data_IF_822188459055
#
_entry.id   IF_822188459055
#
_cell.length_a   1.000
_cell.length_b   1.000
_cell.length_c   1.000
_cell.angle_alpha   90.00
_cell.angle_beta   90.00
_cell.angle_gamma   90.00
#
_symmetry.space_group_name_H-M   'P 1'
#
loop_
_entity.id
_entity.type
_entity.pdbx_description
1 polymer ?
#
# COMPACT_ATOMS: atom_id res chain seq x y z
N UNK A 1 26.42 -15.72 3.50
CA UNK A 1 26.20 -16.51 4.45
C UNK A 1 24.82 -16.58 4.69
N UNK A 2 23.50 -17.17 4.67
CA UNK A 2 22.30 -17.41 5.15
C UNK A 2 22.25 -16.27 6.14
N UNK A 3 20.78 -15.53 6.52
CA UNK A 3 20.49 -14.79 7.51
C UNK A 3 18.75 -14.99 7.90
N UNK A 4 18.75 -15.05 9.05
CA UNK A 4 17.92 -14.96 9.56
C UNK A 4 16.73 -13.94 9.39
N UNK A 5 15.22 -14.12 8.61
CA UNK A 5 14.90 -13.28 8.13
C UNK A 5 13.79 -12.82 9.23
N UNK A 6 13.49 -11.64 9.94
CA UNK A 6 12.34 -11.05 10.72
C UNK A 6 10.59 -11.71 9.81
N UNK A 7 9.97 -11.76 10.60
CA UNK A 7 8.64 -11.36 9.82
C UNK A 7 8.46 -10.30 8.95
N UNK A 8 7.49 -10.80 8.21
CA UNK A 8 7.70 -9.13 6.80
C UNK A 8 5.93 -9.28 6.46
N UNK A 9 5.60 -8.21 6.36
CA UNK A 9 4.38 -7.78 5.36
C UNK A 9 4.45 -8.53 3.60
N UNK A 10 6.11 -8.52 3.58
CA UNK A 10 6.15 -8.40 2.50
C UNK A 10 7.24 -9.93 1.80
N UNK A 11 6.26 -10.88 2.43
CA UNK A 11 6.55 -12.15 2.29
C UNK A 11 7.36 -12.96 1.12
N UNK A 12 6.99 -12.56 0.16
CA UNK A 12 7.80 -13.08 -1.24
C UNK A 12 8.96 -12.74 -1.10
N UNK A 13 9.64 -11.16 -0.44
CA UNK A 13 10.69 -11.47 0.02
C UNK A 13 11.68 -11.82 1.15
N UNK A 14 11.01 -12.60 1.41
CA UNK A 14 11.45 -12.92 3.21
C UNK A 14 12.61 -14.34 2.75
N UNK A 15 13.54 -14.12 2.39
CA UNK A 15 14.52 -15.48 1.69
C UNK A 15 16.03 -14.98 2.38
N UNK A 16 16.28 -15.68 3.24
CA UNK A 16 17.15 -15.59 4.15
C UNK A 16 19.22 -15.55 3.37
N UNK A 17 18.83 -16.20 2.13
CA UNK A 17 19.28 -17.01 1.51
C UNK A 17 19.28 -16.63 0.24
N UNK A 18 19.12 -15.83 -0.65
CA UNK A 18 18.18 -16.08 -2.08
C UNK A 18 19.09 -16.45 -3.12
N UNK A 19 19.10 -17.23 -3.83
CA UNK A 19 19.75 -17.69 -4.77
C UNK A 19 20.50 -17.18 -6.04
N UNK A 20 19.53 -15.89 -6.58
CA UNK A 20 20.01 -14.90 -7.53
C UNK A 20 21.13 -13.79 -6.97
N UNK A 21 21.25 -13.65 -5.54
CA UNK A 21 21.96 -12.89 -4.96
C UNK A 21 23.45 -12.59 -5.89
N UNK A 22 24.12 -13.38 -6.15
CA UNK A 22 25.30 -12.99 -6.90
C UNK A 22 25.10 -12.96 -8.49
N UNK A 23 23.61 -13.03 -8.75
CA UNK A 23 23.70 -12.35 -10.48
C UNK A 23 23.40 -10.84 -10.26
N UNK A 24 22.28 -10.18 -8.68
CA UNK A 24 22.52 -9.34 -8.36
C UNK A 24 23.88 -8.78 -8.43
N UNK A 25 24.86 -8.93 -7.53
CA UNK A 25 25.92 -8.37 -7.07
C UNK A 25 26.86 -7.77 -9.02
N UNK A 26 26.83 -9.07 -9.50
CA UNK A 26 27.31 -9.26 -10.79
C UNK A 26 26.77 -7.98 -11.98
N UNK A 27 25.31 -7.88 -11.72
CA UNK A 27 24.78 -6.92 -12.61
C UNK A 27 24.79 -5.47 -11.71
N UNK A 28 24.70 -5.04 -10.22
CA UNK A 28 25.51 -4.17 -9.81
C UNK A 28 26.76 -3.37 -10.11
N UNK A 29 27.89 -4.53 -10.33
CA UNK A 29 29.03 -4.39 -10.69
C UNK A 29 29.30 -3.61 -12.04
N UNK A 30 28.50 -4.44 -12.72
CA UNK A 30 28.38 -3.76 -14.57
C UNK A 30 27.16 -2.86 -14.48
N UNK A 31 26.75 -2.15 -13.95
CA UNK A 31 25.87 -0.82 -13.75
C UNK A 31 26.65 0.21 -13.55
N UNK A 32 27.56 -0.08 -12.19
CA UNK A 32 28.51 0.89 -11.64
C UNK A 32 29.76 0.93 -12.71
N UNK A 33 30.33 -0.30 -13.46
CA UNK A 33 31.55 0.38 -14.21
C UNK A 33 30.96 0.92 -15.38
N UNK A 34 29.88 0.87 -16.22
CA UNK A 34 29.23 1.18 -17.22
C UNK A 34 28.82 2.87 -16.88
N UNK A 35 28.03 3.15 -16.03
CA UNK A 35 27.51 4.64 -15.66
C UNK A 35 28.01 5.02 -14.56
N UNK A 36 29.41 4.70 -13.73
CA UNK A 36 29.92 4.88 -13.27
C UNK A 36 28.98 5.32 -11.35
N UNK A 37 30.13 5.17 -10.50
CA UNK A 37 29.56 5.37 -8.94
C UNK A 37 27.95 6.12 -8.80
N UNK A 38 27.49 5.78 -8.32
CA UNK A 38 25.56 6.35 -7.58
C UNK A 38 24.83 6.00 -8.45
N UNK A 39 24.63 5.17 -9.61
CA UNK A 39 23.71 4.31 -11.02
C UNK A 39 23.08 3.46 -10.19
N UNK A 40 23.38 2.94 -8.92
CA UNK A 40 23.18 2.01 -8.32
C UNK A 40 22.30 2.70 -7.06
N UNK A 41 21.64 1.70 -6.56
CA UNK A 41 21.28 2.54 -5.35
C UNK A 41 20.34 1.81 -4.20
N UNK A 42 19.96 1.84 -3.04
CA UNK A 42 19.59 0.46 -2.16
C UNK A 42 18.95 1.43 -1.31
N UNK A 43 17.58 1.49 -0.80
CA UNK A 43 16.72 2.12 -0.21
C UNK A 43 16.17 0.88 1.09
N UNK A 44 15.97 1.49 2.23
CA UNK A 44 15.39 0.29 3.12
C UNK A 44 14.23 1.28 3.03
N UNK A 45 12.75 0.18 3.37
CA UNK A 45 11.37 0.65 4.00
C UNK A 45 11.19 -0.48 4.77
N UNK A 46 10.36 0.59 5.91
CA UNK A 46 9.50 -0.29 7.37
C UNK A 46 8.11 -0.93 6.73
N UNK A 47 7.85 -1.50 7.65
CA UNK A 47 6.16 -2.50 7.36
C UNK A 47 5.21 -1.42 7.34
N UNK A 48 5.27 -0.60 8.35
CA UNK A 48 4.12 0.19 8.15
C UNK A 48 4.18 1.16 6.38
N UNK A 49 5.17 0.73 6.12
CA UNK A 49 5.29 2.12 4.52
C UNK A 49 5.21 0.88 4.16
N UNK A 50 5.74 0.11 3.60
CA UNK A 50 4.82 -0.79 3.16
C UNK A 50 3.58 -1.41 2.41
N UNK A 51 2.73 -1.59 3.81
CA UNK A 51 1.32 -1.71 3.68
C UNK A 51 0.47 -0.55 3.61
N UNK A 52 1.21 0.52 4.18
CA UNK A 52 0.74 1.87 3.60
C UNK A 52 0.57 2.61 1.72
N UNK A 53 2.11 2.19 1.48
CA UNK A 53 2.32 2.18 0.00
C UNK A 53 1.31 1.28 -0.70
N UNK A 54 0.85 -0.21 -0.34
CA UNK A 54 0.22 -0.96 -1.08
C UNK A 54 -0.60 -0.09 -0.56
N UNK A 55 -1.87 -0.08 -0.19
CA UNK A 55 -2.88 1.07 0.15
C UNK A 55 -3.11 2.22 -0.89
N UNK A 56 -2.30 3.03 -0.36
CA UNK A 56 -2.25 4.19 -1.63
C UNK A 56 -1.82 3.91 -2.94
N UNK A 57 -1.47 2.47 -3.41
CA UNK A 57 -1.35 2.46 -4.98
C UNK A 57 -2.71 1.92 -5.10
N UNK A 58 -3.18 1.19 -4.15
CA UNK A 58 -5.04 0.66 -4.63
C UNK A 58 -5.85 1.74 -4.27
N UNK A 59 -5.47 2.51 -3.89
CA UNK A 59 -6.85 3.76 -3.74
C UNK A 59 -6.62 4.84 -5.32
N UNK A 60 -5.58 4.94 -5.76
CA UNK A 60 -5.42 5.00 -7.21
C UNK A 60 -5.77 4.08 -8.15
N UNK A 61 -6.29 2.93 -7.70
CA UNK A 61 -6.60 1.76 -8.92
C UNK A 61 -5.74 0.95 -9.06
N UNK A 62 -4.42 1.01 -8.53
CA UNK A 62 -3.26 -0.23 -8.87
C UNK A 62 -3.31 -0.95 -8.12
N UNK A 63 -4.21 -2.55 -8.07
CA UNK A 63 -4.02 -3.49 -7.70
C UNK A 63 -3.16 -4.15 -7.06
N UNK A 64 -2.20 -3.41 -6.10
CA UNK A 64 -1.24 -4.08 -5.94
C UNK A 64 -1.05 -4.59 -4.78
N UNK A 65 0.21 -5.69 -4.96
CA UNK A 65 0.28 -7.05 -3.51
C UNK A 65 1.43 -6.07 -2.59
N UNK A 66 1.93 -6.97 -1.28
CA UNK A 66 2.56 -6.20 -0.43
C UNK A 66 4.35 -5.56 -1.31
N UNK A 67 4.41 -6.60 -1.70
CA UNK A 67 5.62 -6.15 -2.42
C UNK A 67 5.53 -4.90 -3.63
N UNK A 68 4.15 -4.58 -3.91
CA UNK A 68 4.23 -3.48 -5.00
C UNK A 68 4.26 -2.28 -3.72
N UNK A 69 3.69 -2.75 -2.72
CA UNK A 69 3.63 -1.61 -1.84
C UNK A 69 4.91 -1.27 -1.11
N UNK A 70 6.14 -2.25 -0.87
CA UNK A 70 7.53 -2.13 -0.94
C UNK A 70 8.15 -1.07 -1.75
N UNK A 71 7.86 -1.88 -3.71
CA UNK A 71 8.30 -0.92 -4.06
C UNK A 71 8.02 0.47 -4.44
N UNK A 72 6.64 0.87 -4.38
CA UNK A 72 6.23 2.48 -4.19
C UNK A 72 6.77 3.50 -3.26
N UNK A 73 6.72 2.43 -1.52
CA UNK A 73 7.45 3.20 -0.36
C UNK A 73 9.11 3.28 -0.82
N UNK A 74 9.44 2.40 -1.68
CA UNK A 74 11.40 2.44 -1.73
C UNK A 74 11.36 3.64 -2.82
N UNK A 75 10.11 3.88 -3.32
CA UNK A 75 10.12 4.76 -4.96
C UNK A 75 9.93 6.08 -3.70
N UNK A 76 9.19 6.29 -2.97
CA UNK A 76 9.08 7.47 -2.18
C UNK A 76 10.45 7.98 -0.88
N UNK A 77 10.76 7.14 0.03
CA UNK A 77 11.98 7.39 0.13
C UNK A 77 13.67 7.46 -0.97
N UNK A 78 13.37 6.92 -1.76
CA UNK A 78 14.21 7.24 -2.97
C UNK A 78 14.20 8.83 -3.47
N UNK A 79 13.26 9.02 -3.34
CA UNK A 79 12.63 10.94 -3.52
C UNK A 79 13.14 11.74 -2.24
N UNK A 80 12.85 11.22 -1.30
CA UNK A 80 13.41 11.90 -0.18
C UNK A 80 14.75 12.19 0.22
N UNK A 81 15.30 10.68 -0.29
CA UNK A 81 16.41 11.09 0.06
C UNK A 81 17.85 12.10 -0.48
N UNK A 82 16.64 12.44 -2.11
CA UNK A 82 17.16 12.92 -2.81
C UNK A 82 18.14 12.18 -4.49
N UNK A 83 17.76 10.64 -4.19
CA UNK A 83 18.22 10.32 -5.28
C UNK A 83 17.58 9.94 -6.68
N UNK A 84 16.52 10.80 -6.76
CA UNK A 84 15.75 10.91 -8.03
C UNK A 84 15.78 12.17 -8.46
N UNK A 85 15.94 12.69 -9.81
CA UNK A 85 15.42 14.06 -10.02
C UNK A 85 14.45 14.06 -10.56
N UNK A 86 13.55 15.57 -10.70
CA UNK A 86 11.96 16.03 -10.41
C UNK A 86 11.40 15.05 -11.53
N UNK A 87 12.04 14.98 -13.05
CA UNK A 87 11.47 14.89 -14.16
C UNK A 87 11.89 13.30 -14.91
N UNK A 88 12.55 12.42 -14.02
CA UNK A 88 12.92 10.94 -14.23
C UNK A 88 11.42 10.39 -13.97
N UNK A 89 11.36 9.24 -14.60
CA UNK A 89 10.04 8.37 -15.13
C UNK A 89 10.62 7.25 -14.11
N UNK A 90 9.79 6.75 -12.81
CA UNK A 90 10.49 5.50 -12.38
C UNK A 90 9.01 4.14 -13.35
N UNK A 91 10.10 2.93 -12.94
CA UNK A 91 8.92 1.85 -13.17
C UNK A 91 9.08 1.17 -12.10
N UNK A 92 7.75 1.00 -11.29
CA UNK A 92 7.51 -0.09 -10.43
C UNK A 92 7.29 -1.33 -10.33
N UNK A 93 7.47 -2.43 -10.15
CA UNK A 93 7.61 -3.75 -10.09
C UNK A 93 6.47 -4.49 -9.39
N UNK A 94 5.10 -4.27 -10.11
CA UNK A 94 3.79 -4.56 -9.22
C UNK A 94 3.63 -6.10 -9.46
N UNK A 95 4.36 -7.15 -8.87
CA UNK A 95 4.83 -8.60 -8.92
C UNK A 95 3.54 -9.41 -8.40
N UNK A 96 2.42 -9.19 -7.99
CA UNK A 96 1.54 -9.90 -7.56
C UNK A 96 0.02 -9.01 -7.34
N UNK A 97 -1.31 -9.59 -7.63
CA UNK A 97 -2.41 -9.18 -6.99
C UNK A 97 -2.35 -9.19 -5.37
N UNK A 98 -3.29 -7.72 -5.26
CA UNK A 98 -3.30 -7.64 -3.80
C UNK A 98 -4.66 -8.69 -3.03
N UNK A 99 -5.24 -9.60 -3.78
CA UNK A 99 -6.14 -10.80 -3.31
C UNK A 99 -5.59 -11.89 -2.98
N UNK A 100 -3.98 -11.93 -3.60
CA UNK A 100 -2.60 -13.11 -2.68
C UNK A 100 -2.47 -12.72 -0.77
N UNK A 101 -2.73 -11.54 -0.67
CA UNK A 101 -2.24 -11.28 0.53
C UNK A 101 -3.79 -10.10 1.44
N UNK A 102 -4.42 -10.25 1.27
CA UNK A 102 -5.48 -9.57 1.37
C UNK A 102 -6.02 -9.26 2.88
N UNK A 103 -5.22 -10.15 3.84
CA UNK A 103 -5.33 -10.59 5.27
C UNK A 103 -4.42 -9.52 5.85
N UNK A 104 -3.18 -9.51 5.13
CA UNK A 104 -2.64 -8.24 5.58
C UNK A 104 -3.82 -6.77 5.68
N UNK A 105 -4.78 -6.60 4.58
CA UNK A 105 -5.37 -4.95 4.66
C UNK A 105 -6.31 -5.38 5.63
N UNK A 106 -7.18 -6.25 5.67
CA UNK A 106 -8.15 -6.36 6.56
C UNK A 106 -7.07 -6.30 8.01
N UNK A 107 -5.76 -7.07 8.63
CA UNK A 107 -5.60 -6.82 9.82
C UNK A 107 -4.86 -5.40 9.98
N UNK A 108 -4.90 -4.57 8.77
CA UNK A 108 -4.75 -3.18 9.20
C UNK A 108 -6.32 -2.38 9.12
N UNK A 109 -7.43 -2.89 8.94
CA UNK A 109 -8.25 -2.13 9.06
C UNK A 109 -8.97 -2.47 10.27
N UNK A 110 -8.47 -3.65 11.14
CA UNK A 110 -9.14 -4.04 12.33
C UNK A 110 -8.10 -3.76 13.26
N UNK A 111 -6.96 -3.24 13.30
CA UNK A 111 -5.98 -2.85 14.39
C UNK A 111 -5.46 -4.10 15.22
N UNK A 112 -5.36 -5.13 14.10
CA UNK A 112 -4.73 -6.57 14.01
C UNK A 112 -3.71 -7.11 13.92
N UNK A 113 -2.94 -6.74 13.87
CA UNK A 113 -1.24 -6.84 13.28
C UNK A 113 -0.71 -7.29 14.44
N UNK A 114 0.00 -8.79 14.84
CA UNK A 114 0.98 -8.82 15.80
C UNK A 114 2.10 -7.68 15.84
N UNK A 115 2.57 -7.70 17.56
CA UNK A 115 3.01 -6.34 17.91
C UNK A 115 4.61 -6.32 17.17
N UNK A 116 5.41 -7.74 16.45
CA UNK A 116 6.39 -7.76 15.74
C UNK A 116 6.27 -7.25 14.52
N UNK A 117 4.96 -6.29 13.98
CA UNK A 117 5.28 -5.55 12.80
C UNK A 117 5.51 -4.31 13.24
N UNK A 118 4.92 -3.65 14.02
CA UNK A 118 4.81 -2.28 14.77
C UNK A 118 4.50 -1.29 13.46
N UNK A 119 2.87 -1.93 13.16
CA UNK A 119 2.14 -1.57 11.87
C UNK A 119 1.09 -0.90 12.94
N UNK A 120 0.60 0.25 12.47
CA UNK A 120 -0.68 0.62 12.64
C UNK A 120 -1.26 1.61 12.49
N UNK A 121 -2.62 1.24 11.85
CA UNK A 121 -3.95 1.84 11.24
C UNK A 121 -3.72 3.34 11.36
N UNK A 122 -3.58 3.71 10.09
CA UNK A 122 -4.02 5.21 9.86
C UNK A 122 -5.26 5.97 9.39
N UNK A 123 -6.12 6.50 10.07
CA UNK A 123 -7.78 6.96 9.71
C UNK A 123 -7.79 7.13 7.92
N UNK A 124 -6.80 8.00 7.41
CA UNK A 124 -6.70 8.47 6.08
C UNK A 124 -6.53 7.33 5.34
N UNK A 125 -6.10 6.24 5.47
CA UNK A 125 -5.85 4.69 4.65
C UNK A 125 -6.92 3.47 4.83
N UNK A 126 -7.76 3.89 5.91
CA UNK A 126 -8.86 2.86 5.66
C UNK A 126 -10.35 3.42 4.90
N UNK A 127 -10.20 2.46 4.36
CA UNK A 127 -11.44 3.06 3.22
C UNK A 127 -12.79 1.26 3.58
N UNK A 128 -12.73 0.93 4.61
CA UNK A 128 -13.63 -0.12 4.99
C UNK A 128 -15.24 0.47 4.55
N UNK A 129 -16.04 -0.58 3.66
CA UNK A 129 -17.11 0.17 3.80
C UNK A 129 -18.28 0.57 4.93
N UNK A 130 -18.83 1.92 4.94
CA UNK A 130 -19.47 2.79 5.99
C UNK A 130 -21.25 2.20 5.67
N UNK A 131 -21.85 2.20 6.87
CA UNK A 131 -23.42 1.80 6.28
C UNK A 131 -23.55 3.44 6.33
N UNK A 132 -24.67 3.61 5.59
CA UNK A 132 -25.41 4.73 5.24
C UNK A 132 -26.54 5.09 6.06
N UNK A 133 -27.10 3.89 6.95
CA UNK A 133 -28.27 4.16 7.57
C UNK A 133 -28.22 2.31 8.57
N UNK A 134 -28.24 2.25 9.17
CA UNK A 134 -28.70 1.19 10.27
C UNK A 134 -29.28 0.63 10.13
N UNK A 135 -29.77 -1.28 10.71
CA UNK A 135 -30.86 -1.55 10.18
C UNK A 135 -32.16 -1.26 10.85
N UNK A 136 -31.65 -0.97 12.33
CA UNK A 136 -32.94 -0.40 12.97
C UNK A 136 -33.53 1.30 12.34
N UNK A 137 -32.25 2.22 11.79
CA UNK A 137 -33.17 3.46 11.00
C UNK A 137 -34.04 2.76 9.53
N UNK A 138 -33.61 1.90 8.90
CA UNK A 138 -34.23 0.75 8.01
C UNK A 138 -35.18 0.61 8.20
N UNK A 139 -35.82 0.04 9.22
CA UNK A 139 -37.05 -0.34 9.91
C UNK A 139 -38.07 0.30 9.88
N UNK A 140 -37.74 1.87 10.89
CA UNK A 140 -38.53 2.90 10.73
C UNK A 140 -38.83 3.61 9.63
N UNK A 141 -37.98 3.63 8.32
CA UNK A 141 -38.05 4.66 7.55
C UNK A 141 -38.94 3.71 6.52
N UNK A 142 -39.88 3.92 5.89
CA UNK A 142 -41.10 3.42 4.68
C UNK A 142 -40.55 3.81 3.57
N UNK A 143 -40.20 2.89 2.53
CA UNK A 143 -39.87 3.02 1.44
C UNK A 143 -38.94 4.32 0.45
N UNK A 144 -40.18 5.00 0.07
CA UNK A 144 -39.26 6.46 -0.45
C UNK A 144 -38.80 7.41 0.44
N UNK A 145 -38.71 7.31 1.76
CA UNK A 145 -38.35 7.98 3.01
C UNK A 145 -36.56 7.60 3.02
N UNK A 146 -37.18 6.38 3.18
CA UNK A 146 -35.49 5.71 3.14
C UNK A 146 -34.87 6.21 1.94
N UNK A 147 -35.04 6.11 0.96
CA UNK A 147 -34.14 6.38 -0.74
C UNK A 147 -34.37 7.66 -0.28
N UNK A 148 -34.71 8.83 0.11
CA UNK A 148 -34.76 10.13 0.61
C UNK A 148 -33.31 10.39 1.33
N UNK A 149 -33.89 9.85 2.73
CA UNK A 149 -32.62 9.98 3.49
C UNK A 149 -31.31 9.62 3.40
N UNK A 150 -31.04 8.04 3.01
CA UNK A 150 -30.16 7.39 2.54
C UNK A 150 -29.32 8.87 1.45
N UNK A 151 -30.30 8.69 0.56
CA UNK A 151 -29.74 10.20 -0.32
C UNK A 151 -28.75 11.07 0.05
N UNK A 152 -29.61 11.74 1.13
CA UNK A 152 -28.84 12.78 1.82
C UNK A 152 -27.42 12.83 2.44
N UNK A 153 -27.77 11.61 3.39
CA UNK A 153 -26.48 11.07 3.66
C UNK A 153 -24.82 10.79 3.05
N UNK A 154 -25.69 9.82 2.24
CA UNK A 154 -24.38 9.58 0.93
C UNK A 154 -23.70 11.43 0.84
N UNK A 155 -24.89 12.16 0.29
CA UNK A 155 -24.06 13.52 -0.18
C UNK A 155 -23.65 13.59 0.52
N UNK A 156 -24.19 14.05 2.35
CA UNK A 156 -22.98 14.33 3.55
C UNK A 156 -22.03 13.63 3.69
N UNK A 157 -21.43 12.54 3.31
CA UNK A 157 -20.66 12.09 3.53
C UNK A 157 -19.48 11.84 2.57
N UNK A 158 -19.94 11.93 1.15
CA UNK A 158 -19.33 12.34 0.25
C UNK A 158 -18.68 13.93 0.21
N UNK A 159 -19.21 14.52 0.60
CA UNK A 159 -19.10 16.28 1.13
C UNK A 159 -19.59 16.89 -0.08
N UNK A 160 -20.55 16.35 -1.12
CA UNK A 160 -21.24 17.14 -2.31
C UNK A 160 -22.21 18.22 -1.86
N UNK A 161 -21.64 19.20 -2.56
CA UNK A 161 -22.78 20.59 -2.41
C UNK A 161 -24.34 20.13 -3.39
N UNK A 162 -25.31 20.65 -3.15
CA UNK A 162 -26.82 20.24 -3.68
C UNK A 162 -26.56 20.79 -5.15
N UNK A 163 -25.12 21.61 -5.77
CA UNK A 163 -25.38 22.38 -6.76
C UNK A 163 -24.71 21.37 -8.17
N UNK A 164 -23.87 20.37 -7.46
CA UNK A 164 -23.34 18.88 -7.89
C UNK A 164 -24.01 18.05 -8.67
N UNK A 165 -25.25 17.96 -8.31
CA UNK A 165 -26.29 16.74 -8.46
C UNK A 165 -27.25 17.27 -9.86
#
# INVERSE_FOLDING_TARGET
VPVKVSPSVAQAAMIGNPVSFPRVKALVSEYERIGGPGVFNVVQVEEQEIIEGMLLANRHGHIACTQGGECLAGLIRAKEAGLMEKDELAILDATAHSLKFIGFQQMYFEDSFPPDYEIKPKKEFINAPRLVLSEDEKKDLPGQEFTLEAGKRIVEMLGLSKKEI
#
